data_IF_673072297852
#
_entry.id   IF_673072297852
#
_cell.length_a   1.000
_cell.length_b   1.000
_cell.length_c   1.000
_cell.angle_alpha   90.00
_cell.angle_beta   90.00
_cell.angle_gamma   90.00
#
_symmetry.space_group_name_H-M   'P 1'
#
loop_
_entity.id
_entity.type
_entity.pdbx_description
1 polymer ?
#
# COMPACT_ATOMS: atom_id res chain seq x y z
N UNK A 1 8.16 -53.92 -12.89
CA UNK A 1 7.43 -53.53 -11.75
C UNK A 1 7.80 -52.70 -10.78
N UNK A 2 7.41 -51.47 -11.03
CA UNK A 2 7.45 -49.92 -10.21
C UNK A 2 7.93 -49.96 -9.26
N UNK A 3 8.22 -50.00 -7.97
CA UNK A 3 8.02 -50.13 -6.48
C UNK A 3 7.05 -49.20 -5.96
N UNK A 4 5.61 -49.68 -5.34
CA UNK A 4 4.78 -48.63 -4.72
C UNK A 4 5.67 -47.36 -3.79
N UNK A 5 7.10 -47.92 -3.48
CA UNK A 5 7.85 -46.42 -2.83
C UNK A 5 8.29 -45.73 -3.22
N UNK A 6 8.41 -45.49 -4.81
CA UNK A 6 8.84 -44.30 -5.54
C UNK A 6 8.04 -43.62 -5.73
N UNK A 7 6.63 -43.82 -6.04
CA UNK A 7 5.44 -43.25 -6.12
C UNK A 7 5.04 -42.34 -4.99
N UNK A 8 5.35 -42.27 -3.19
CA UNK A 8 5.18 -41.63 -2.17
C UNK A 8 5.97 -40.35 -2.27
N UNK A 9 6.83 -40.46 -2.72
CA UNK A 9 8.47 -39.17 -2.85
C UNK A 9 7.72 -37.83 -3.28
N UNK A 10 7.38 -38.68 -4.59
CA UNK A 10 6.49 -37.17 -5.42
C UNK A 10 5.75 -36.12 -4.87
N UNK A 11 4.33 -37.00 -4.09
CA UNK A 11 3.77 -36.22 -3.73
C UNK A 11 3.83 -35.58 -2.52
N UNK A 12 5.07 -35.91 -1.41
CA UNK A 12 5.09 -35.10 -0.38
C UNK A 12 6.03 -34.17 -0.58
N UNK A 13 6.69 -33.75 -1.88
CA UNK A 13 7.01 -32.85 -2.53
C UNK A 13 6.68 -31.70 -2.76
N UNK A 14 5.75 -31.85 -3.47
CA UNK A 14 4.43 -31.41 -4.19
C UNK A 14 3.75 -30.25 -3.30
N UNK A 15 3.73 -31.00 -1.91
CA UNK A 15 2.40 -29.46 -0.83
C UNK A 15 3.28 -28.80 -0.27
N UNK A 16 4.77 -28.77 -0.19
CA UNK A 16 5.35 -27.80 -0.08
C UNK A 16 5.36 -26.52 -0.69
N UNK A 17 4.68 -26.69 -1.75
CA UNK A 17 4.56 -25.28 -2.24
C UNK A 17 3.20 -24.42 -1.90
N UNK A 18 2.11 -25.47 -1.45
CA UNK A 18 0.81 -24.46 -1.54
C UNK A 18 1.11 -23.79 -0.71
N UNK A 19 0.82 -22.38 -1.44
CA UNK A 19 0.36 -21.39 -1.15
C UNK A 19 0.52 -20.30 0.52
N UNK A 20 1.36 -19.38 0.70
CA UNK A 20 1.30 -18.42 1.20
C UNK A 20 -0.22 -18.00 1.54
N UNK A 21 -1.18 -18.67 2.00
CA UNK A 21 -2.64 -17.80 2.10
C UNK A 21 -2.24 -16.01 2.60
N UNK A 22 -3.03 -15.79 1.23
CA UNK A 22 -2.71 -14.11 2.66
C UNK A 22 -3.91 -14.29 3.45
N UNK A 23 -3.08 -13.38 4.44
CA UNK A 23 -4.65 -12.51 5.41
C UNK A 23 -5.67 -12.26 5.22
N UNK A 24 -6.53 -12.11 5.66
CA UNK A 24 -7.81 -11.13 5.32
C UNK A 24 -7.53 -9.93 5.30
N UNK A 25 -6.38 -9.31 5.75
CA UNK A 25 -6.02 -7.60 6.02
C UNK A 25 -5.38 -7.42 4.95
N UNK A 26 -4.54 -8.38 4.37
CA UNK A 26 -3.95 -7.76 3.38
C UNK A 26 -4.91 -8.39 1.69
N UNK A 27 -5.42 -9.20 1.81
CA UNK A 27 -6.78 -9.40 1.08
C UNK A 27 -7.62 -8.35 1.08
N UNK A 28 -8.06 -7.67 1.55
CA UNK A 28 -8.45 -6.27 1.83
C UNK A 28 -7.43 -5.69 1.15
N UNK A 29 -6.88 -5.33 1.99
CA UNK A 29 -5.57 -4.12 0.96
C UNK A 29 -5.38 -4.43 -0.59
N UNK A 30 -5.33 -5.50 -1.28
CA UNK A 30 -5.33 -5.71 -2.32
C UNK A 30 -6.71 -5.55 -3.21
N UNK A 31 -7.93 -5.92 -2.27
CA UNK A 31 -9.35 -5.88 -2.95
C UNK A 31 -9.63 -3.85 -3.41
N UNK A 32 -8.82 -3.23 -2.23
CA UNK A 32 -8.68 -1.67 -2.31
C UNK A 32 -7.97 -0.96 -3.26
N UNK A 33 -6.70 -1.66 -3.65
CA UNK A 33 -6.08 -1.43 -4.67
C UNK A 33 -6.14 -1.28 -6.07
N UNK A 34 -7.40 -2.77 -6.19
CA UNK A 34 -7.95 -3.55 -7.58
C UNK A 34 -9.29 -2.06 -7.75
N UNK A 35 -9.61 -1.70 -6.57
CA UNK A 35 -11.13 -0.64 -6.84
C UNK A 35 -10.71 0.08 -7.25
N UNK A 36 -8.96 0.98 -6.43
CA UNK A 36 -8.86 2.28 -6.72
C UNK A 36 -8.01 2.18 -8.01
N UNK A 37 -7.54 1.24 -8.89
CA UNK A 37 -7.04 1.07 -9.46
C UNK A 37 -7.98 0.99 -11.04
N UNK A 38 -8.92 0.52 -10.71
CA UNK A 38 -9.73 0.67 -12.53
C UNK A 38 -10.36 1.31 -12.21
N UNK A 39 -10.87 2.39 -11.16
CA UNK A 39 -11.38 3.76 -11.41
C UNK A 39 -10.89 5.11 -12.34
N UNK A 40 -9.53 4.33 -12.33
CA UNK A 40 -8.72 5.65 -12.63
C UNK A 40 -7.68 4.87 -14.01
N UNK A 41 -7.84 3.55 -14.33
CA UNK A 41 -7.24 3.02 -15.37
C UNK A 41 -6.03 3.00 -15.43
N UNK A 42 -5.27 3.02 -13.96
CA UNK A 42 -3.92 2.39 -13.33
C UNK A 42 -4.00 0.78 -13.56
N UNK A 43 -2.76 0.78 -14.49
CA UNK A 43 -2.18 -0.80 -14.70
C UNK A 43 -1.53 -1.78 -13.17
N UNK A 44 -1.59 -2.19 -13.60
CA UNK A 44 -0.60 -3.49 -12.73
C UNK A 44 0.47 -3.31 -12.28
N UNK A 45 1.62 -2.51 -13.64
CA UNK A 45 3.07 -1.93 -13.90
C UNK A 45 2.94 -0.67 -12.80
N UNK A 46 2.04 -0.02 -12.98
CA UNK A 46 1.48 1.30 -12.30
C UNK A 46 1.80 0.65 -10.88
N UNK A 47 1.04 0.41 -10.88
CA UNK A 47 0.79 -0.15 -8.94
C UNK A 47 2.06 -0.86 -8.80
N UNK A 48 2.92 -1.54 -9.33
CA UNK A 48 4.63 -1.89 -8.64
C UNK A 48 5.32 -1.20 -9.16
N UNK A 49 5.15 0.11 -9.33
CA UNK A 49 6.04 1.24 -9.74
C UNK A 49 5.76 2.00 -8.95
N UNK A 50 4.57 2.26 -8.43
CA UNK A 50 3.59 3.58 -7.54
C UNK A 50 5.00 4.35 -6.71
N UNK A 51 5.67 3.39 -5.98
CA UNK A 51 6.65 4.49 -5.04
C UNK A 51 7.56 5.51 -5.60
N UNK A 52 7.89 5.11 -7.37
CA UNK A 52 8.57 5.94 -8.42
C UNK A 52 7.85 6.85 -9.14
N UNK A 53 6.42 6.49 -9.25
CA UNK A 53 5.43 7.61 -9.87
C UNK A 53 5.03 8.58 -8.61
N UNK A 54 5.04 8.22 -7.18
CA UNK A 54 4.87 8.50 -6.32
C UNK A 54 5.46 10.24 -6.50
N UNK A 55 6.79 10.00 -6.42
CA UNK A 55 8.04 11.18 -6.75
C UNK A 55 7.72 12.19 -7.59
N UNK A 56 6.80 11.96 -8.77
CA UNK A 56 6.56 13.30 -9.83
C UNK A 56 5.00 12.66 -10.22
N UNK A 57 4.26 12.70 -9.66
CA UNK A 57 2.80 11.57 -9.67
C UNK A 57 1.75 13.05 -10.34
N UNK A 58 1.13 11.81 -11.78
CA UNK A 58 0.30 12.56 -12.07
C UNK A 58 -0.95 12.93 -11.78
N UNK A 59 -2.21 13.31 -12.00
CA UNK A 59 -3.12 13.29 -11.66
C UNK A 59 -3.87 12.00 -11.07
N UNK A 60 -4.14 11.17 -12.34
CA UNK A 60 -4.32 9.85 -12.19
C UNK A 60 -3.81 9.19 -10.98
N UNK A 61 -2.50 9.36 -11.05
CA UNK A 61 -1.76 8.31 -9.28
C UNK A 61 -2.58 9.55 -8.16
N UNK A 62 -2.42 10.56 -7.97
CA UNK A 62 -2.45 11.09 -6.89
C UNK A 62 -4.27 11.05 -6.63
N UNK A 63 -5.25 10.92 -7.41
CA UNK A 63 -6.49 10.28 -7.28
C UNK A 63 -6.67 8.75 -7.09
N UNK A 64 -5.81 8.02 -7.30
CA UNK A 64 -5.41 6.71 -6.92
C UNK A 64 -4.98 6.28 -5.50
N UNK A 65 -4.13 7.50 -5.47
CA UNK A 65 -3.29 7.44 -3.95
C UNK A 65 -4.40 7.88 -2.80
N UNK A 66 -5.51 8.99 -3.18
CA UNK A 66 -6.40 9.46 -2.54
C UNK A 66 -7.52 8.63 -2.00
N UNK A 67 -8.03 7.71 -3.07
CA UNK A 67 -8.62 6.47 -2.98
C UNK A 67 -8.48 5.74 -2.42
N UNK A 68 -6.96 5.02 -2.09
CA UNK A 68 -6.76 4.02 -1.23
C UNK A 68 -6.85 4.70 0.01
N UNK A 69 -6.22 5.82 0.11
CA UNK A 69 -6.06 6.31 1.86
C UNK A 69 -6.96 6.78 2.29
N UNK A 70 -8.85 6.52 1.73
CA UNK A 70 -9.98 7.06 2.11
C UNK A 70 -10.31 5.46 2.20
N UNK A 71 -10.55 4.45 1.43
CA UNK A 71 -10.75 3.07 1.33
C UNK A 71 -10.08 2.74 2.59
N UNK A 72 -8.95 2.67 3.11
CA UNK A 72 -8.07 1.94 3.81
C UNK A 72 -8.07 2.96 5.58
N UNK A 73 -8.85 3.91 5.67
CA UNK A 73 -9.00 4.40 6.59
C UNK A 73 -7.88 5.67 7.12
N UNK A 74 -6.75 5.74 6.03
CA UNK A 74 -5.75 6.83 6.55
C UNK A 74 -6.06 8.17 6.26
N UNK A 75 -7.13 8.56 5.21
CA UNK A 75 -7.75 9.44 5.16
C UNK A 75 -9.78 8.99 5.94
N UNK A 76 -9.88 10.13 6.59
CA UNK A 76 -11.46 9.99 7.08
C UNK A 76 -12.42 10.97 5.68
N UNK A 77 -13.67 10.54 5.25
CA UNK A 77 -14.10 11.46 4.74
C UNK A 77 -14.68 12.83 4.70
N UNK A 78 -13.89 13.59 6.08
CA UNK A 78 -13.81 15.06 5.77
C UNK A 78 -11.99 15.49 5.03
N UNK A 79 -11.62 14.07 4.42
CA UNK A 79 -10.16 14.12 3.95
C UNK A 79 -8.80 14.75 5.59
N UNK A 80 -9.70 14.91 6.48
CA UNK A 80 -8.23 14.33 7.46
C UNK A 80 -7.58 13.25 8.07
N UNK A 81 -6.25 13.64 7.62
CA UNK A 81 -5.49 12.38 7.70
C UNK A 81 -5.40 12.00 9.19
N UNK A 82 -5.40 10.63 9.35
CA UNK A 82 -6.05 9.76 10.53
C UNK A 82 -4.43 9.37 11.23
N UNK A 83 -3.50 10.26 12.02
CA UNK A 83 -2.35 9.60 12.48
C UNK A 83 -1.97 8.61 13.12
N UNK A 84 -3.32 7.96 13.63
CA UNK A 84 -3.35 6.56 14.16
C UNK A 84 -2.46 5.51 12.59
N UNK A 85 -3.39 5.88 11.70
CA UNK A 85 -2.75 4.78 10.50
C UNK A 85 -1.36 5.02 10.18
N UNK A 86 -0.97 7.08 10.02
CA UNK A 86 0.25 7.22 9.73
C UNK A 86 1.21 6.74 10.94
N UNK A 87 1.24 6.49 12.05
CA UNK A 87 2.13 5.77 13.52
C UNK A 87 2.25 4.03 13.00
N UNK A 88 1.41 3.81 12.59
CA UNK A 88 1.46 2.68 12.11
C UNK A 88 1.99 1.76 10.53
N UNK A 89 1.99 2.78 10.01
CA UNK A 89 2.92 2.78 8.69
C UNK A 89 4.32 2.93 8.77
N UNK A 90 4.48 4.24 9.22
CA UNK A 90 5.55 4.39 9.87
C UNK A 90 6.72 3.42 11.01
N UNK A 91 6.10 2.65 11.51
CA UNK A 91 6.74 1.86 12.31
C UNK A 91 6.79 0.98 11.55
N UNK A 92 6.15 -0.12 10.88
CA UNK A 92 6.06 -0.86 9.65
C UNK A 92 7.32 -0.39 8.80
N UNK A 93 7.46 0.30 8.11
CA UNK A 93 8.63 0.75 7.41
C UNK A 93 10.22 1.05 7.97
N UNK A 94 10.22 0.70 9.41
CA UNK A 94 11.49 1.01 10.16
C UNK A 94 12.14 1.86 9.95
N UNK A 95 11.90 3.17 9.90
CA UNK A 95 12.68 4.37 9.67
C UNK A 95 13.53 4.78 10.71
N UNK A 96 14.80 5.46 10.57
CA UNK A 96 15.10 6.31 11.54
C UNK A 96 14.59 6.65 12.41
N UNK A 97 14.74 7.04 13.86
CA UNK A 97 13.51 8.13 14.56
C UNK A 97 13.74 9.19 14.15
N UNK A 98 14.61 9.92 13.74
CA UNK A 98 14.79 11.33 13.09
C UNK A 98 13.71 11.23 11.73
N UNK A 99 13.77 10.54 10.88
CA UNK A 99 12.76 10.43 9.75
C UNK A 99 11.30 10.40 9.73
N UNK A 100 11.15 9.29 10.57
CA UNK A 100 9.70 8.94 12.07
C UNK A 100 9.16 10.11 12.24
N UNK A 101 10.38 11.33 12.57
CA UNK A 101 9.45 12.56 13.58
C UNK A 101 9.23 13.60 12.37
N UNK A 102 9.67 13.62 11.61
CA UNK A 102 9.65 14.39 10.16
C UNK A 102 8.73 14.21 9.27
N UNK A 103 8.77 12.93 9.67
CA UNK A 103 6.99 12.50 8.55
C UNK A 103 6.15 12.49 8.86
N UNK A 104 6.12 12.28 10.79
CA UNK A 104 5.07 12.39 11.69
C UNK A 104 4.43 14.57 11.65
N UNK A 105 5.75 15.10 11.72
CA UNK A 105 5.03 16.23 11.79
C UNK A 105 5.19 16.85 10.38
N UNK A 106 5.16 16.33 8.99
CA UNK A 106 4.63 16.94 8.00
C UNK A 106 3.51 16.27 7.57
N UNK A 107 2.83 15.02 8.26
CA UNK A 107 1.68 14.89 7.81
C UNK A 107 0.88 15.61 8.94
N UNK A 108 0.92 16.02 10.24
CA UNK A 108 0.19 16.94 10.84
C UNK A 108 -0.05 17.78 10.57
N UNK A 109 0.76 18.67 9.55
CA UNK A 109 0.90 19.59 8.60
C UNK A 109 -0.21 19.63 6.97
N UNK A 110 -0.49 18.89 6.87
CA UNK A 110 -1.38 18.18 5.75
C UNK A 110 -2.50 18.75 6.45
N UNK A 111 -3.15 20.09 6.45
CA UNK A 111 -4.25 20.11 6.57
C UNK A 111 -5.63 19.44 6.28
N UNK A 112 -5.89 19.47 4.80
CA UNK A 112 -6.79 18.12 4.61
C UNK A 112 -6.85 18.08 3.07
N UNK A 113 -7.33 16.26 3.03
CA UNK A 113 -7.22 16.45 1.35
C UNK A 113 -8.64 16.44 1.00
N UNK A 114 -9.18 17.19 0.36
CA UNK A 114 -10.52 17.15 -0.16
C UNK A 114 -10.37 16.80 -2.05
N UNK A 115 -9.09 17.03 -2.57
CA UNK A 115 -9.01 16.72 -3.97
C UNK A 115 -7.83 16.18 -4.31
N UNK A 116 -7.81 15.14 -5.16
CA UNK A 116 -6.81 14.75 -5.59
C UNK A 116 -5.00 15.65 -5.64
N UNK A 117 -5.18 16.51 -5.83
CA UNK A 117 -3.95 17.74 -6.31
C UNK A 117 -3.62 18.00 -4.29
N UNK A 118 -4.42 17.86 -4.10
CA UNK A 118 -4.01 17.64 -2.00
C UNK A 118 -3.00 16.56 -1.76
N UNK A 119 -2.94 15.37 -2.34
CA UNK A 119 -2.45 14.14 -2.20
C UNK A 119 -0.85 14.43 -2.36
N UNK A 120 -0.84 15.83 -3.08
CA UNK A 120 0.52 16.09 -3.39
C UNK A 120 1.34 16.64 -2.41
N UNK A 121 0.94 16.87 -1.31
CA UNK A 121 1.15 17.51 0.48
C UNK A 121 1.57 15.92 0.89
N UNK A 122 0.48 15.04 0.77
CA UNK A 122 1.37 14.01 2.06
C UNK A 122 2.11 12.90 1.14
N UNK A 123 2.68 12.96 -0.45
CA UNK A 123 3.85 12.06 -1.03
C UNK A 123 5.00 13.52 -1.20
N UNK A 124 4.86 14.70 -0.94
CA UNK A 124 5.92 15.37 -0.63
C UNK A 124 6.48 14.88 1.08
N UNK A 125 5.39 14.97 1.55
CA UNK A 125 5.77 14.29 3.10
C UNK A 125 6.50 12.99 3.37
N UNK A 126 6.70 12.35 2.22
CA UNK A 126 6.80 11.02 2.53
C UNK A 126 8.73 11.08 2.06
N UNK A 127 8.30 11.52 1.01
CA UNK A 127 9.76 11.96 0.00
C UNK A 127 11.32 12.93 0.41
N UNK A 128 10.67 13.38 1.69
CA UNK A 128 11.22 14.71 2.02
C UNK A 128 12.32 13.80 3.47
N UNK A 129 12.98 13.44 2.55
CA UNK A 129 14.75 12.71 3.11
C UNK A 129 15.45 13.67 2.53
#
# INVERSE_FOLDING_TARGET
>A
MYSLKTFVCFFLIGAIYAEKELSEEEKKAVEVLIECGKKWDISEEEIKNIEQLAKDPTEKILCFLKCTSEKDGTLDEAGNVQMKYINKIVAMMKLKNEDENSIKECMRKVSQVTTCADMRNITKCMLRN
#
